data_IF_850553146626
#
_entry.id   IF_850553146626
#
_cell.length_a   1.000
_cell.length_b   1.000
_cell.length_c   1.000
_cell.angle_alpha   90.00
_cell.angle_beta   90.00
_cell.angle_gamma   90.00
#
_symmetry.space_group_name_H-M   'P 1'
#
loop_
_entity.id
_entity.type
_entity.pdbx_description
1 polymer ?
#
# COMPACT_ATOMS: atom_id res chain seq x y z
N UNK A 1 -11.01 14.87 4.47
CA UNK A 1 -11.41 15.51 2.77
C UNK A 1 -9.91 16.44 2.87
N UNK A 2 -8.89 15.52 3.53
CA UNK A 2 -7.71 15.76 2.86
C UNK A 2 -6.53 14.93 1.96
N UNK A 3 -7.40 14.65 0.37
CA UNK A 3 -6.24 14.21 -0.33
C UNK A 3 -6.10 14.33 -1.30
N UNK A 4 -7.17 15.54 -1.79
CA UNK A 4 -7.35 16.33 -3.08
C UNK A 4 -7.17 17.90 -3.40
N UNK A 5 -6.52 18.85 -1.92
CA UNK A 5 -6.21 20.06 -2.19
C UNK A 5 -5.47 20.26 -3.22
N UNK A 6 -4.09 19.51 -3.18
CA UNK A 6 -2.64 19.86 -3.87
C UNK A 6 -3.79 19.30 -5.75
N UNK A 7 -4.36 18.77 -5.72
CA UNK A 7 -4.51 18.18 -7.07
C UNK A 7 -5.86 19.14 -7.69
N UNK A 8 -6.32 19.63 -7.03
CA UNK A 8 -7.26 20.69 -7.22
C UNK A 8 -6.73 21.92 -7.47
N UNK A 9 -5.93 22.02 -6.28
CA UNK A 9 -5.05 23.56 -6.48
C UNK A 9 -4.19 23.47 -7.97
N UNK A 10 -3.53 22.29 -8.44
CA UNK A 10 -3.13 21.97 -9.76
C UNK A 10 -3.93 21.98 -10.80
N UNK A 11 -4.90 22.05 -10.75
CA UNK A 11 -5.71 22.00 -11.48
C UNK A 11 -6.67 23.79 -11.96
N UNK A 12 -6.28 24.04 -11.05
CA UNK A 12 -6.28 25.55 -10.83
C UNK A 12 -5.25 26.23 -11.24
N UNK A 13 -3.97 25.60 -11.88
CA UNK A 13 -2.88 26.15 -11.85
C UNK A 13 -2.80 26.69 -13.95
N UNK A 14 -2.70 28.30 -13.69
CA UNK A 14 -2.77 28.20 -15.02
C UNK A 14 -2.02 27.83 -16.64
N UNK A 15 -0.93 27.01 -16.05
CA UNK A 15 -0.15 26.12 -16.91
C UNK A 15 -0.32 24.43 -16.72
N UNK A 16 -1.96 24.40 -16.03
CA UNK A 16 -1.81 22.88 -15.94
C UNK A 16 -2.16 22.27 -17.11
N UNK A 17 -2.85 23.10 -18.19
CA UNK A 17 -3.32 22.29 -19.26
C UNK A 17 -2.12 21.99 -20.14
N UNK A 18 -0.86 22.59 -20.46
CA UNK A 18 0.42 22.50 -21.46
C UNK A 18 1.37 21.62 -20.36
N UNK A 19 1.18 21.87 -18.94
CA UNK A 19 1.84 20.16 -17.79
C UNK A 19 1.01 18.98 -17.90
N UNK A 20 -0.65 19.03 -18.30
CA UNK A 20 -1.17 17.74 -18.56
C UNK A 20 -0.67 17.18 -19.94
N UNK A 21 -0.41 17.95 -21.36
CA UNK A 21 -0.39 17.74 -22.35
C UNK A 21 1.24 17.13 -22.73
N UNK A 22 2.04 17.52 -21.93
CA UNK A 22 3.57 17.33 -21.42
C UNK A 22 3.37 16.04 -20.78
N UNK A 23 3.10 15.44 -19.62
CA UNK A 23 2.64 14.57 -19.17
C UNK A 23 2.45 13.29 -20.39
N UNK A 24 1.10 13.79 -20.60
CA UNK A 24 0.59 12.56 -21.83
C UNK A 24 1.55 12.09 -22.34
N UNK A 25 2.69 13.65 -23.35
CA UNK A 25 3.17 13.21 -24.44
C UNK A 25 4.76 12.46 -23.83
N UNK A 26 4.98 12.37 -22.63
CA UNK A 26 6.42 11.42 -21.85
C UNK A 26 5.51 10.36 -21.72
N UNK A 27 4.53 9.93 -21.04
CA UNK A 27 4.09 9.05 -20.49
C UNK A 27 3.97 8.19 -21.95
N UNK A 28 3.93 8.35 -22.91
CA UNK A 28 3.19 7.80 -24.40
C UNK A 28 4.75 7.38 -25.31
N UNK A 29 5.71 8.25 -24.45
CA UNK A 29 7.05 8.35 -25.01
C UNK A 29 6.69 8.87 -26.74
N UNK A 30 5.75 9.88 -26.85
CA UNK A 30 6.13 10.98 -27.89
C UNK A 30 7.60 11.29 -28.33
N UNK A 31 7.12 11.74 -29.47
CA UNK A 31 8.42 12.53 -29.57
C UNK A 31 8.46 14.02 -28.88
N UNK A 32 9.17 14.85 -28.16
CA UNK A 32 9.13 16.05 -27.53
C UNK A 32 8.87 16.80 -28.45
N UNK A 33 9.41 17.02 -29.82
CA UNK A 33 8.94 18.16 -30.99
C UNK A 33 7.39 18.13 -31.25
N UNK A 34 6.74 16.93 -30.58
CA UNK A 34 5.06 17.05 -31.07
C UNK A 34 4.18 18.11 -29.84
N UNK A 35 5.02 18.07 -28.75
CA UNK A 35 4.76 18.73 -27.33
C UNK A 35 5.17 20.26 -27.06
N UNK A 36 6.07 20.72 -27.91
CA UNK A 36 6.93 21.34 -27.49
C UNK A 36 6.64 23.11 -27.59
N UNK A 37 5.69 23.26 -27.97
CA UNK A 37 4.78 24.45 -27.44
C UNK A 37 4.57 24.37 -25.91
N UNK A 38 4.07 23.44 -25.89
CA UNK A 38 3.77 23.41 -23.72
C UNK A 38 4.97 23.53 -22.83
N UNK A 39 6.10 22.72 -23.77
CA UNK A 39 7.37 22.74 -23.37
C UNK A 39 7.55 23.91 -22.76
N UNK A 40 7.53 24.63 -23.99
CA UNK A 40 8.39 25.89 -24.05
C UNK A 40 7.47 27.00 -23.31
N UNK A 41 5.81 26.67 -23.09
CA UNK A 41 5.44 27.47 -22.38
C UNK A 41 5.51 26.89 -20.70
N UNK A 42 6.15 25.82 -20.29
CA UNK A 42 6.57 25.46 -19.38
C UNK A 42 7.74 25.83 -18.84
N UNK A 43 9.10 25.94 -19.76
CA UNK A 43 9.96 25.88 -19.33
C UNK A 43 10.90 27.24 -19.96
N UNK A 44 10.63 28.35 -20.71
CA UNK A 44 10.91 29.43 -21.45
C UNK A 44 11.77 28.56 -22.66
N UNK A 45 13.07 29.20 -21.81
CA UNK A 45 14.57 28.92 -23.01
C UNK A 45 15.00 27.61 -22.99
N UNK A 46 15.04 27.06 -21.83
CA UNK A 46 14.77 25.68 -21.43
C UNK A 46 14.48 24.56 -22.35
N UNK A 47 13.36 24.87 -22.84
CA UNK A 47 12.98 23.85 -23.38
C UNK A 47 13.66 22.76 -24.10
N UNK A 48 14.65 23.28 -25.18
CA UNK A 48 15.56 22.36 -26.10
C UNK A 48 16.20 21.57 -25.11
N UNK A 49 16.85 21.82 -23.80
CA UNK A 49 18.12 20.96 -22.98
C UNK A 49 16.72 20.18 -22.45
N UNK A 50 15.43 20.01 -21.90
CA UNK A 50 14.57 19.25 -21.73
C UNK A 50 14.49 18.27 -22.26
N UNK A 51 13.83 18.65 -24.14
CA UNK A 51 12.81 18.12 -24.99
C UNK A 51 15.24 17.13 -25.21
N UNK A 52 16.14 17.51 -25.11
CA UNK A 52 17.38 16.74 -25.60
C UNK A 52 17.31 15.53 -24.94
N UNK A 53 17.43 15.51 -23.69
CA UNK A 53 17.26 14.66 -22.30
C UNK A 53 16.29 13.45 -22.45
N UNK A 54 15.16 14.19 -22.56
CA UNK A 54 13.90 13.45 -22.79
C UNK A 54 14.15 12.41 -23.66
N UNK A 55 14.64 12.77 -25.05
CA UNK A 55 14.88 12.18 -26.49
C UNK A 55 15.48 11.30 -26.74
N UNK A 56 16.82 11.36 -25.54
CA UNK A 56 17.54 10.78 -25.59
C UNK A 56 17.24 9.48 -24.60
N UNK A 57 16.67 9.43 -23.23
CA UNK A 57 16.09 8.74 -22.59
C UNK A 57 15.05 7.46 -23.04
N UNK A 58 14.33 8.30 -24.39
CA UNK A 58 13.31 7.31 -24.88
C UNK A 58 14.26 6.80 -26.02
N UNK A 59 15.06 7.19 -26.21
CA UNK A 59 16.28 6.47 -27.56
C UNK A 59 17.28 5.46 -27.13
N UNK A 60 17.62 5.37 -25.67
CA UNK A 60 18.10 5.27 -25.15
C UNK A 60 17.74 3.47 -24.22
N UNK A 61 17.73 2.45 -24.94
CA UNK A 61 16.99 1.06 -24.02
C UNK A 61 16.04 0.53 -23.34
N UNK A 62 15.35 2.09 -22.68
CA UNK A 62 14.55 2.17 -22.39
C UNK A 62 12.99 1.73 -23.08
N UNK A 63 12.58 0.61 -22.70
CA UNK A 63 11.61 0.08 -23.75
C UNK A 63 10.90 -0.91 -23.00
N UNK A 64 9.96 0.13 -21.89
CA UNK A 64 8.84 -0.40 -21.28
C UNK A 64 7.58 -0.41 -21.97
N UNK A 65 6.74 -1.72 -21.81
CA UNK A 65 5.89 -2.18 -22.41
C UNK A 65 4.82 -0.96 -22.75
N UNK A 66 3.85 -1.49 -23.54
CA UNK A 66 2.32 -0.97 -23.81
C UNK A 66 2.03 0.25 -22.76
N UNK A 67 1.73 1.80 -23.21
CA UNK A 67 1.13 2.74 -22.19
C UNK A 67 -0.04 1.61 -21.65
N UNK A 68 -0.69 1.67 -20.38
CA UNK A 68 -1.71 1.63 -19.43
C UNK A 68 -2.81 2.60 -19.75
N UNK A 69 -3.24 3.09 -20.54
CA UNK A 69 -4.26 3.96 -20.93
C UNK A 69 -5.38 4.00 -19.83
N UNK A 70 -6.16 4.73 -19.39
CA UNK A 70 -7.19 5.33 -18.70
C UNK A 70 -8.12 3.78 -18.99
N UNK A 71 -8.48 3.65 -17.56
CA UNK A 71 -9.72 2.49 -17.60
C UNK A 71 -11.12 3.11 -16.56
N UNK A 72 -12.67 3.01 -17.80
CA UNK A 72 -13.49 3.37 -16.73
C UNK A 72 -13.06 3.05 -15.54
N UNK A 73 -13.28 3.44 -14.04
CA UNK A 73 -13.44 2.89 -13.19
C UNK A 73 -14.02 3.27 -11.94
N UNK A 74 -15.27 2.70 -10.85
CA UNK A 74 -15.69 3.62 -10.34
C UNK A 74 -14.85 3.90 -9.26
N UNK A 75 -15.76 5.12 -8.34
CA UNK A 75 -15.29 5.94 -7.20
C UNK A 75 -15.56 5.23 -6.12
N UNK A 76 -15.74 4.24 -5.80
CA UNK A 76 -16.80 3.47 -4.37
C UNK A 76 -15.88 4.02 -2.80
N UNK A 77 -14.81 3.70 -3.26
CA UNK A 77 -13.73 3.89 -1.56
C UNK A 77 -13.53 5.24 -1.72
N UNK A 78 -13.37 6.00 -2.75
CA UNK A 78 -12.91 7.56 -3.14
C UNK A 78 -14.30 8.19 -2.38
N UNK A 79 -15.32 7.37 -2.99
CA UNK A 79 -16.49 8.30 -2.28
C UNK A 79 -16.84 7.94 -0.54
N UNK A 80 -16.87 6.41 -0.15
CA UNK A 80 -16.73 6.02 1.23
C UNK A 80 -15.74 6.98 2.16
N UNK A 81 -14.62 7.47 1.66
CA UNK A 81 -13.99 8.60 2.26
C UNK A 81 -14.52 9.37 2.87
N UNK A 82 -15.02 10.17 1.77
CA UNK A 82 -15.86 11.16 2.01
C UNK A 82 -17.00 11.15 2.58
N UNK A 83 -17.83 10.64 2.50
CA UNK A 83 -18.78 10.31 3.52
C UNK A 83 -18.69 10.14 4.69
N UNK A 84 -17.72 9.33 5.11
CA UNK A 84 -17.61 8.55 6.59
C UNK A 84 -17.10 10.08 7.51
N UNK A 85 -16.79 11.35 6.76
CA UNK A 85 -16.42 12.45 7.77
C UNK A 85 -17.90 13.12 7.93
N UNK A 86 -18.73 12.26 7.34
CA UNK A 86 -20.11 13.24 8.11
C UNK A 86 -20.77 12.06 8.95
N UNK A 87 -19.98 10.78 9.39
CA UNK A 87 -20.85 10.35 10.47
C UNK A 87 -20.29 10.38 12.16
N UNK A 88 -21.31 11.19 12.41
CA UNK A 88 -20.91 10.96 13.73
C UNK A 88 -20.29 10.38 14.58
N UNK A 89 -20.39 9.09 14.77
CA UNK A 89 -19.98 7.88 15.10
C UNK A 89 -18.32 7.94 15.00
N UNK A 90 -18.15 7.91 13.88
CA UNK A 90 -16.73 7.98 13.44
C UNK A 90 -15.91 9.11 13.66
N UNK A 91 -16.61 10.12 13.93
CA UNK A 91 -16.07 11.72 14.13
C UNK A 91 -15.66 11.70 15.56
N UNK A 92 -16.50 11.12 16.36
CA UNK A 92 -15.96 10.89 17.93
C UNK A 92 -15.17 9.91 18.19
N UNK A 93 -14.86 8.46 17.58
CA UNK A 93 -14.21 7.73 17.47
C UNK A 93 -12.58 8.24 17.02
N UNK A 94 -12.59 9.10 15.96
CA UNK A 94 -11.42 9.40 15.35
C UNK A 94 -10.75 10.47 15.59
N UNK A 95 -11.99 11.49 16.66
CA UNK A 95 -11.04 12.63 17.55
C UNK A 95 -10.60 11.98 18.62
N UNK A 96 -11.93 11.10 19.58
CA UNK A 96 -10.93 10.36 20.41
C UNK A 96 -9.78 9.46 20.75
N UNK A 97 -9.55 8.76 19.72
CA UNK A 97 -7.78 8.47 19.20
C UNK A 97 -6.55 9.30 18.72
N UNK A 98 -7.66 10.49 17.83
CA UNK A 98 -6.25 11.61 17.70
C UNK A 98 -5.76 11.98 19.17
N UNK A 99 -6.70 12.16 20.05
CA UNK A 99 -6.62 12.71 21.22
C UNK A 99 -6.12 11.42 22.56
N UNK A 100 -5.26 10.55 21.72
CA UNK A 100 -5.10 9.38 22.92
C UNK A 100 -5.90 8.95 23.75
N UNK A 101 -6.99 9.59 23.86
CA UNK A 101 -8.61 9.21 24.80
C UNK A 101 -9.12 7.67 24.13
N UNK A 102 -9.76 6.78 25.11
CA UNK A 102 -10.52 6.11 24.74
C UNK A 102 -12.05 6.22 24.04
N UNK A 103 -12.11 5.85 23.31
CA UNK A 103 -13.43 6.21 22.46
C UNK A 103 -14.60 5.66 23.29
N UNK A 104 -15.33 6.28 23.35
CA UNK A 104 -17.31 5.99 23.98
C UNK A 104 -17.76 4.87 24.12
N UNK A 105 -18.03 4.41 24.83
CA UNK A 105 -18.50 2.65 25.03
C UNK A 105 -19.12 2.49 23.76
N UNK A 106 -20.39 3.26 23.72
CA UNK A 106 -21.56 3.39 22.86
C UNK A 106 -20.78 3.28 21.64
N UNK A 107 -19.84 4.17 21.08
CA UNK A 107 -19.29 4.37 19.41
C UNK A 107 -18.06 2.81 19.66
N UNK A 108 -17.93 2.15 20.09
CA UNK A 108 -16.62 1.45 20.05
C UNK A 108 -17.71 -0.16 20.07
N UNK A 109 -19.19 -0.18 20.60
CA UNK A 109 -19.78 -1.40 20.27
C UNK A 109 -20.38 -1.29 18.91
N UNK A 110 -20.83 0.45 18.72
CA UNK A 110 -21.60 0.25 17.05
C UNK A 110 -20.08 -0.04 16.01
N UNK A 111 -19.11 -0.06 16.17
CA UNK A 111 -18.05 -0.43 15.52
C UNK A 111 -17.61 -1.99 15.44
N UNK A 112 -17.60 -2.21 16.43
CA UNK A 112 -17.07 -3.60 16.92
C UNK A 112 -18.30 -4.46 17.65
N UNK A 113 -18.47 -4.40 18.09
CA UNK A 113 -20.08 -5.14 19.23
C UNK A 113 -19.29 -5.96 19.56
N UNK A 114 -19.34 -7.06 19.81
CA UNK A 114 -18.80 -8.75 20.62
C UNK A 114 -16.70 -8.62 20.38
N UNK A 115 -16.23 -7.66 19.64
CA UNK A 115 -15.20 -7.66 19.12
C UNK A 115 -14.66 -6.39 20.34
N UNK A 116 -15.55 -5.41 21.35
CA UNK A 116 -15.34 -4.13 21.29
C UNK A 116 -14.27 -4.71 22.59
N UNK A 117 -14.17 -5.70 23.30
CA UNK A 117 -13.05 -5.97 24.49
C UNK A 117 -11.88 -6.17 24.06
N UNK A 118 -11.56 -6.69 22.62
CA UNK A 118 -10.11 -6.60 21.89
C UNK A 118 -9.46 -5.39 21.81
N UNK A 119 -10.62 -4.79 21.14
CA UNK A 119 -10.06 -3.48 20.78
C UNK A 119 -9.49 -2.59 21.93
N UNK A 120 -10.32 -2.43 22.85
CA UNK A 120 -10.11 -1.77 23.87
C UNK A 120 -8.71 -2.00 24.58
N UNK A 121 -8.48 -3.28 24.98
CA UNK A 121 -7.14 -3.90 25.17
C UNK A 121 -5.95 -3.32 24.43
N UNK A 122 -6.25 -3.71 22.95
CA UNK A 122 -5.40 -2.98 22.20
C UNK A 122 -5.03 -1.85 22.47
N UNK A 123 -6.08 -0.55 22.51
CA UNK A 123 -5.56 0.92 22.52
C UNK A 123 -5.64 1.19 23.97
N UNK A 124 -5.75 0.54 24.55
CA UNK A 124 -5.35 1.00 26.49
C UNK A 124 -3.62 0.18 27.00
N UNK A 125 -3.47 -0.66 26.70
CA UNK A 125 -2.51 -1.50 26.64
C UNK A 125 -1.35 -1.65 25.47
N UNK A 126 -1.59 -1.06 24.06
CA UNK A 126 -0.38 -1.16 23.42
C UNK A 126 -0.63 0.43 22.39
N UNK A 127 -1.95 1.10 22.10
CA UNK A 127 -1.84 1.86 21.17
C UNK A 127 -1.34 3.45 21.73
N UNK A 128 -1.74 3.44 23.62
CA UNK A 128 -1.76 4.71 23.93
C UNK A 128 -0.91 4.42 24.71
N UNK A 129 0.10 3.77 25.02
CA UNK A 129 1.42 3.15 25.76
C UNK A 129 2.29 3.62 24.66
N UNK A 130 2.32 2.66 23.67
CA UNK A 130 3.40 3.04 22.94
C UNK A 130 3.50 4.23 21.52
N UNK A 131 1.89 4.78 21.47
CA UNK A 131 1.88 6.19 21.23
C UNK A 131 2.56 6.28 19.56
N UNK A 132 2.69 4.77 18.76
CA UNK A 132 3.34 5.67 17.72
C UNK A 132 2.25 6.15 16.08
N UNK A 133 3.74 7.02 15.96
CA UNK A 133 3.37 7.50 14.78
C UNK A 133 3.74 7.40 13.28
N UNK A 134 2.67 7.39 12.32
CA UNK A 134 3.13 7.02 10.99
C UNK A 134 4.16 7.97 10.22
N UNK A 135 4.97 7.87 9.31
CA UNK A 135 5.92 8.87 8.67
C UNK A 135 5.60 10.38 8.20
N UNK A 136 3.95 10.27 8.34
CA UNK A 136 3.10 11.79 7.89
C UNK A 136 2.74 12.24 9.77
N UNK A 137 3.67 11.72 10.36
CA UNK A 137 3.40 12.29 12.10
C UNK A 137 2.40 12.26 12.47
N UNK A 138 1.42 11.68 11.98
CA UNK A 138 -0.55 11.56 12.40
C UNK A 138 0.05 9.66 12.82
N UNK A 139 -0.99 9.96 14.26
CA UNK A 139 -0.84 8.74 15.03
C UNK A 139 -1.23 7.55 14.56
N UNK A 140 -0.73 6.06 14.88
CA UNK A 140 -0.88 5.43 14.29
C UNK A 140 -2.74 4.65 14.17
N UNK A 141 -3.02 5.04 15.29
CA UNK A 141 -4.51 4.62 15.60
C UNK A 141 -5.66 5.83 15.18
N UNK A 142 -4.95 6.68 14.18
CA UNK A 142 -5.81 7.35 12.91
C UNK A 142 -6.45 6.60 11.80
N UNK A 143 -4.84 6.12 11.85
CA UNK A 143 -5.11 5.00 10.30
C UNK A 143 -5.83 4.36 10.54
N UNK A 144 -5.88 3.47 11.57
CA UNK A 144 -6.66 2.22 12.01
C UNK A 144 -8.13 3.30 12.00
N UNK A 145 -8.22 3.90 12.82
CA UNK A 145 -10.05 4.54 12.81
C UNK A 145 -10.88 4.73 11.20
N UNK A 146 -9.67 5.64 10.47
CA UNK A 146 -9.95 5.59 8.92
C UNK A 146 -10.28 4.20 8.48
N UNK A 147 -9.32 3.53 8.82
CA UNK A 147 -9.78 2.02 7.57
C UNK A 147 -10.99 1.25 8.21
N UNK A 148 -11.06 1.42 9.60
CA UNK A 148 -12.61 1.00 10.35
C UNK A 148 -14.02 1.70 10.09
N UNK A 149 -13.57 3.30 9.42
CA UNK A 149 -14.70 4.26 8.84
C UNK A 149 -15.18 3.68 7.73
N UNK A 150 -13.78 2.86 6.69
CA UNK A 150 -14.63 3.32 5.50
C UNK A 150 -14.87 1.72 5.25
N UNK A 151 -13.97 0.76 6.56
CA UNK A 151 -14.86 -0.76 6.16
C UNK A 151 -16.38 -0.71 6.56
N UNK A 152 -16.88 -0.05 7.78
CA UNK A 152 -17.70 -0.02 8.16
C UNK A 152 -19.05 0.27 7.42
N UNK A 153 -18.84 1.28 6.77
CA UNK A 153 -19.62 1.96 5.46
C UNK A 153 -19.64 1.03 4.18
N UNK A 154 -18.96 0.49 3.76
CA UNK A 154 -18.75 -0.08 2.78
C UNK A 154 -19.84 -1.97 2.71
N UNK A 155 -19.31 -1.95 4.34
CA UNK A 155 -20.10 -3.12 4.68
C UNK A 155 -21.90 -3.11 5.16
N UNK A 156 -22.35 -1.45 4.40
CA UNK A 156 -23.64 -1.16 4.79
C UNK A 156 -23.98 -1.83 3.66
N UNK A 157 -23.69 -2.14 2.58
CA UNK A 157 -24.20 -2.22 1.08
C UNK A 157 -24.41 -3.83 0.79
N UNK A 158 -25.20 -4.07 0.42
CA UNK A 158 -25.87 -5.67 0.39
C UNK A 158 -24.92 -6.01 -0.33
N UNK A 159 -24.18 -5.78 -1.14
CA UNK A 159 -23.27 -6.25 -2.60
C UNK A 159 -22.06 -6.91 -1.60
N UNK A 160 -21.78 -5.98 -0.52
CA UNK A 160 -20.15 -6.12 -0.48
C UNK A 160 -20.67 -7.08 1.03
N UNK A 161 -21.56 -6.77 2.28
CA UNK A 161 -21.98 -7.52 2.93
C UNK A 161 -22.08 -8.83 2.87
N UNK A 162 -22.66 -9.03 1.69
CA UNK A 162 -22.76 -10.74 0.93
C UNK A 162 -21.17 -11.44 0.55
N UNK A 163 -20.27 -10.78 0.46
CA UNK A 163 -18.60 -11.62 0.53
C UNK A 163 -18.28 -11.93 2.14
N UNK A 164 -19.34 -11.79 3.45
CA UNK A 164 -18.60 -11.90 4.36
C UNK A 164 -19.10 -13.41 4.84
N UNK A 165 -18.54 -13.98 4.44
CA UNK A 165 -18.79 -15.80 4.72
C UNK A 165 -18.20 -16.25 6.37
N UNK A 166 -19.15 -16.31 7.01
CA UNK A 166 -18.18 -16.74 8.38
C UNK A 166 -18.98 -15.68 9.04
N UNK A 167 -18.33 -14.61 8.89
CA UNK A 167 -18.20 -12.84 9.10
C UNK A 167 -18.89 -12.07 9.19
N UNK A 168 -19.66 -11.29 10.54
CA UNK A 168 -20.25 -10.08 10.72
C UNK A 168 -19.53 -9.18 9.72
N UNK A 169 -20.27 -8.03 9.97
CA UNK A 169 -19.61 -6.58 9.78
C UNK A 169 -18.77 -6.05 10.98
N UNK A 170 -19.09 -5.96 12.64
CA UNK A 170 -17.94 -6.05 13.18
C UNK A 170 -16.65 -6.87 13.36
N UNK A 171 -16.55 -7.70 12.71
CA UNK A 171 -15.50 -9.12 12.35
C UNK A 171 -14.80 -8.17 11.27
N UNK A 172 -15.36 -7.55 10.30
CA UNK A 172 -14.40 -6.77 9.09
C UNK A 172 -13.60 -5.65 9.78
N UNK A 173 -14.94 -4.72 10.54
CA UNK A 173 -14.37 -3.22 10.96
C UNK A 173 -13.03 -4.02 11.84
N UNK A 174 -13.13 -4.71 13.01
CA UNK A 174 -11.82 -5.59 13.76
C UNK A 174 -10.99 -5.83 12.61
N UNK A 175 -10.95 -6.61 11.81
CA UNK A 175 -9.87 -6.74 10.46
C UNK A 175 -9.29 -5.72 10.24
N UNK A 176 -10.19 -4.62 9.80
CA UNK A 176 -9.55 -3.33 9.61
C UNK A 176 -8.79 -2.44 10.25
N UNK A 177 -9.37 -2.57 11.63
CA UNK A 177 -8.70 -1.65 12.93
C UNK A 177 -7.42 -2.71 12.91
N UNK A 178 -7.35 -3.75 13.15
CA UNK A 178 -6.02 -4.73 13.37
C UNK A 178 -5.33 -5.00 12.35
N UNK A 179 -5.38 -4.77 11.40
CA UNK A 179 -4.68 -4.64 10.19
C UNK A 179 -3.16 -4.92 9.90
N UNK A 180 -2.51 -4.07 10.94
CA UNK A 180 -1.11 -3.94 10.95
C UNK A 180 -0.82 -4.33 12.25
N UNK A 181 -1.63 -5.35 13.32
CA UNK A 181 -1.20 -5.08 14.66
C UNK A 181 -0.30 -5.47 15.20
N UNK A 182 0.29 -6.84 14.37
CA UNK A 182 1.68 -7.78 14.37
C UNK A 182 2.84 -6.84 14.29
N UNK A 183 2.53 -6.13 13.07
CA UNK A 183 3.67 -5.23 12.47
C UNK A 183 3.97 -4.32 13.22
N UNK A 184 3.65 -3.47 13.88
CA UNK A 184 3.58 -2.36 14.79
C UNK A 184 4.11 -2.79 16.33
N UNK A 185 3.12 -3.85 16.68
CA UNK A 185 3.35 -4.18 18.25
C UNK A 185 4.02 -5.14 18.85
N UNK A 186 4.33 -6.23 17.63
CA UNK A 186 4.51 -7.67 18.18
C UNK A 186 6.58 -7.46 18.72
N UNK A 187 7.28 -6.60 17.66
CA UNK A 187 8.10 -7.11 18.19
C UNK A 187 8.77 -5.90 19.64
N UNK A 188 7.81 -4.71 19.57
CA UNK A 188 8.23 -4.12 20.92
C UNK A 188 7.73 -4.94 22.28
N UNK A 189 6.97 -6.16 21.97
CA UNK A 189 6.63 -6.76 23.43
C UNK A 189 6.70 -8.24 23.35
N UNK A 190 7.52 -8.79 22.06
CA UNK A 190 8.48 -10.40 21.84
C UNK A 190 9.21 -10.59 23.24
N UNK A 191 9.87 -9.64 23.96
CA UNK A 191 10.79 -9.64 25.02
C UNK A 191 9.84 -10.07 26.22
N UNK A 192 8.61 -9.77 26.24
CA UNK A 192 7.90 -9.29 27.69
C UNK A 192 6.75 -10.94 27.58
N UNK A 193 6.08 -10.71 26.33
CA UNK A 193 5.14 -12.22 25.89
C UNK A 193 5.50 -13.08 24.93
N UNK A 194 5.16 -14.60 25.18
CA UNK A 194 5.58 -15.09 23.69
C UNK A 194 4.19 -14.98 22.75
N UNK A 195 4.56 -15.22 21.51
CA UNK A 195 3.98 -14.92 20.15
C UNK A 195 2.24 -15.53 20.87
N UNK A 196 2.04 -16.34 21.19
CA UNK A 196 0.83 -17.00 21.13
C UNK A 196 -0.19 -16.17 22.41
N UNK A 197 0.07 -16.09 23.55
CA UNK A 197 -0.41 -14.88 24.52
C UNK A 197 -0.66 -13.93 24.02
N UNK A 198 0.04 -13.55 22.92
CA UNK A 198 -0.31 -11.95 22.47
C UNK A 198 -1.46 -12.01 21.71
N UNK A 199 -1.92 -13.25 20.75
CA UNK A 199 -2.80 -13.21 20.16
C UNK A 199 -4.58 -13.37 20.93
N UNK A 200 -4.79 -14.52 21.70
CA UNK A 200 -5.19 -14.80 22.93
C UNK A 200 -5.38 -13.83 23.73
N UNK A 201 -4.91 -12.70 24.00
CA UNK A 201 -4.87 -11.30 24.40
C UNK A 201 -5.68 -10.30 23.53
N UNK A 202 -4.90 -9.90 22.53
CA UNK A 202 -5.45 -8.53 21.67
C UNK A 202 -6.29 -9.41 20.11
N UNK A 203 -6.41 -10.58 19.52
CA UNK A 203 -7.07 -10.99 18.86
C UNK A 203 -8.08 -12.11 18.97
N UNK A 204 -9.51 -11.79 18.49
CA UNK A 204 -10.45 -12.32 18.73
C UNK A 204 -10.07 -13.69 18.10
N UNK A 205 -10.21 -14.79 17.97
CA UNK A 205 -9.86 -16.33 18.20
C UNK A 205 -10.59 -16.02 16.42
N UNK A 206 -11.92 -15.77 16.69
CA UNK A 206 -12.56 -15.83 15.07
C UNK A 206 -12.05 -15.32 13.92
N UNK A 207 -10.96 -13.87 14.26
CA UNK A 207 -10.67 -13.17 13.16
C UNK A 207 -8.96 -13.45 12.69
N UNK A 208 -8.14 -14.55 13.74
CA UNK A 208 -7.28 -14.45 14.31
C UNK A 208 -6.56 -15.06 12.74
N UNK A 209 -7.03 -16.05 11.67
CA UNK A 209 -6.59 -16.35 10.46
C UNK A 209 -6.42 -15.22 9.46
N UNK A 210 -7.44 -14.36 9.69
CA UNK A 210 -7.62 -13.22 8.93
C UNK A 210 -6.57 -11.99 9.04
N UNK A 211 -6.20 -12.15 10.22
CA UNK A 211 -5.13 -10.97 11.02
C UNK A 211 -3.72 -11.41 10.51
N UNK A 212 -3.46 -12.54 10.48
CA UNK A 212 -2.10 -13.74 10.30
C UNK A 212 -1.85 -13.73 8.59
N UNK A 213 -2.96 -13.69 7.87
CA UNK A 213 -2.80 -13.55 6.24
C UNK A 213 -2.41 -12.10 6.13
N UNK A 214 -3.51 -10.90 6.66
CA UNK A 214 -3.27 -9.50 5.62
C UNK A 214 -2.01 -9.39 6.79
N UNK A 215 -0.78 -10.14 7.53
CA UNK A 215 0.50 -9.09 8.06
C UNK A 215 1.53 -9.64 7.21
N UNK A 216 2.29 -8.78 7.16
CA UNK A 216 3.43 -9.08 5.96
C UNK A 216 4.63 -9.36 6.96
N UNK A 217 4.77 -10.72 7.30
CA UNK A 217 5.24 -11.61 8.13
C UNK A 217 7.57 -11.76 7.79
N UNK A 218 7.30 -11.28 6.55
CA UNK A 218 8.75 -10.64 5.65
C UNK A 218 8.99 -9.12 6.39
N UNK A 219 8.50 -8.73 6.41
CA UNK A 219 8.87 -6.87 7.28
C UNK A 219 9.16 -7.49 8.77
N UNK A 220 8.36 -8.31 9.50
CA UNK A 220 8.52 -8.48 10.64
C UNK A 220 10.02 -9.31 11.00
N UNK A 221 10.33 -10.62 10.45
CA UNK A 221 11.41 -11.20 10.08
C UNK A 221 12.58 -10.07 10.24
N UNK A 222 12.63 -9.59 8.79
CA UNK A 222 13.66 -8.42 8.46
C UNK A 222 13.90 -7.36 9.56
N UNK A 223 12.96 -6.70 9.79
CA UNK A 223 13.14 -5.87 11.74
C UNK A 223 13.61 -6.93 12.77
N UNK A 224 13.36 -7.34 12.83
CA UNK A 224 13.88 -8.22 13.92
C UNK A 224 15.45 -8.98 13.79
N UNK A 225 15.73 -9.23 12.62
CA UNK A 225 16.99 -9.53 12.29
C UNK A 225 17.64 -8.16 12.15
N UNK A 226 17.51 -7.00 11.57
CA UNK A 226 17.91 -5.49 11.53
C UNK A 226 18.06 -5.31 13.31
N UNK A 227 17.68 -5.23 13.86
CA UNK A 227 17.36 -5.15 15.87
C UNK A 227 18.68 -5.94 16.19
N UNK A 228 18.46 -7.01 15.93
CA UNK A 228 19.28 -8.02 16.28
C UNK A 228 20.85 -7.67 15.86
N UNK A 229 21.09 -7.26 14.84
CA UNK A 229 22.70 -6.60 14.19
C UNK A 229 22.56 -5.60 14.61
N UNK A 230 21.98 -4.71 14.71
CA UNK A 230 22.10 -3.23 15.77
C UNK A 230 22.12 -3.34 17.02
N UNK A 231 21.36 -4.15 18.07
CA UNK A 231 21.91 -4.00 18.87
C UNK A 231 23.06 -5.01 19.49
N UNK A 232 24.08 -5.65 18.38
CA UNK A 232 25.11 -6.64 18.51
C UNK A 232 26.24 -5.72 18.01
N UNK A 233 25.80 -4.22 17.45
CA UNK A 233 26.77 -3.91 16.77
C UNK A 233 27.67 -4.26 15.55
N UNK A 234 26.82 -5.69 14.57
CA UNK A 234 26.91 -5.92 13.68
C UNK A 234 26.44 -5.17 11.95
N UNK A 235 27.14 -5.10 11.34
CA UNK A 235 27.39 -4.08 10.20
C UNK A 235 25.91 -4.44 9.40
N UNK A 236 24.68 -3.61 8.51
CA UNK A 236 24.00 -4.28 7.83
C UNK A 236 23.94 -4.76 6.52
N UNK A 237 25.09 -5.71 6.52
CA UNK A 237 25.50 -6.29 4.98
C UNK A 237 24.59 -7.71 5.00
N UNK A 238 24.72 -7.51 3.52
CA UNK A 238 23.84 -9.22 3.09
C UNK A 238 24.19 -10.16 3.59
N UNK A 239 25.30 -10.57 3.55
CA UNK A 239 26.05 -11.66 4.74
C UNK A 239 25.41 -11.84 5.96
N UNK A 240 25.74 -10.58 6.55
CA UNK A 240 24.90 -10.62 8.23
C UNK A 240 23.55 -10.96 8.27
N UNK A 241 22.66 -9.85 7.44
CA UNK A 241 21.24 -10.54 7.00
C UNK A 241 20.85 -11.64 6.69
N UNK A 242 22.08 -12.64 6.17
CA UNK A 242 21.62 -13.92 5.92
C UNK A 242 21.65 -14.92 7.12
N UNK A 243 22.75 -14.54 7.53
CA UNK A 243 23.40 -15.03 8.53
C UNK A 243 22.47 -14.86 9.69
N UNK A 244 21.58 -14.16 10.04
CA UNK A 244 20.73 -13.59 10.77
C UNK A 244 18.96 -14.64 11.03
N UNK A 245 18.82 -14.17 9.72
CA UNK A 245 17.64 -14.97 9.21
C UNK A 245 17.81 -16.55 9.37
N UNK A 246 18.99 -17.26 9.01
CA UNK A 246 18.77 -18.43 9.26
C UNK A 246 19.07 -18.58 10.77
N UNK A 247 19.55 -17.79 11.80
CA UNK A 247 20.04 -18.02 13.26
C UNK A 247 18.19 -18.37 13.73
N UNK A 248 17.31 -17.20 13.18
CA UNK A 248 15.92 -17.54 13.88
C UNK A 248 15.12 -18.42 13.29
N UNK A 249 15.23 -19.20 12.01
CA UNK A 249 14.90 -20.13 11.17
C UNK A 249 15.43 -21.52 11.66
N UNK A 250 16.24 -21.37 12.88
CA UNK A 250 16.56 -22.83 13.33
C UNK A 250 15.83 -22.45 14.52
N UNK A 251 15.26 -20.96 14.83
CA UNK A 251 14.70 -21.05 16.54
C UNK A 251 13.16 -21.33 16.64
N UNK A 252 13.07 -21.46 18.43
CA UNK A 252 12.02 -21.38 18.45
C UNK A 252 10.30 -20.35 17.67
N UNK A 253 10.56 -20.07 17.04
CA UNK A 253 9.65 -18.90 16.05
C UNK A 253 9.28 -19.62 14.86
N UNK A 254 8.45 -20.65 14.91
CA UNK A 254 7.63 -21.86 14.37
C UNK A 254 6.77 -21.08 13.12
N UNK A 255 5.93 -20.08 13.50
CA UNK A 255 4.99 -18.80 12.62
C UNK A 255 6.01 -17.70 11.67
N UNK A 256 7.37 -17.94 11.98
CA UNK A 256 8.14 -16.97 10.97
C UNK A 256 8.74 -18.07 9.87
N UNK A 257 8.70 -19.38 10.40
CA UNK A 257 9.90 -19.53 9.55
C UNK A 257 9.64 -20.00 8.22
N UNK A 258 8.78 -20.10 7.46
CA UNK A 258 7.97 -19.75 6.53
C UNK A 258 8.61 -18.48 5.51
N UNK A 259 8.26 -17.44 6.63
CA UNK A 259 8.62 -16.03 6.01
C UNK A 259 10.42 -16.00 6.07
N UNK A 260 11.03 -16.50 7.05
CA UNK A 260 12.25 -16.57 6.67
C UNK A 260 12.57 -17.60 5.40
N UNK A 261 12.10 -18.69 5.26
CA UNK A 261 12.52 -19.43 3.74
C UNK A 261 12.30 -18.48 2.63
N UNK A 262 11.48 -17.89 2.56
CA UNK A 262 10.57 -16.73 1.16
C UNK A 262 11.57 -15.92 0.73
N UNK A 263 12.04 -15.32 2.16
CA UNK A 263 13.02 -13.89 2.25
C UNK A 263 14.23 -13.77 2.16
N UNK A 264 15.07 -15.55 2.15
CA UNK A 264 16.21 -16.10 1.69
C UNK A 264 16.21 -16.40 -0.20
N UNK A 265 15.07 -16.93 -0.10
CA UNK A 265 14.89 -17.07 -1.70
C UNK A 265 14.80 -16.23 -2.31
N UNK A 266 14.34 -15.09 -1.73
CA UNK A 266 14.14 -14.08 -2.97
C UNK A 266 15.58 -13.05 -3.26
N UNK A 267 16.11 -13.19 -1.66
CA UNK A 267 17.84 -12.49 -1.75
C UNK A 267 18.21 -13.14 -2.69
N UNK A 268 18.46 -14.89 -2.71
CA UNK A 268 19.25 -15.57 -3.33
C UNK A 268 19.06 -15.43 -5.33
N UNK A 269 18.06 -14.93 -5.48
CA UNK A 269 17.04 -14.67 -6.76
C UNK A 269 17.65 -13.36 -7.07
N UNK A 270 18.15 -12.49 -6.15
CA UNK A 270 18.44 -10.62 -6.39
C UNK A 270 19.83 -10.69 -5.87
N UNK A 271 21.33 -11.05 -6.87
CA UNK A 271 22.41 -11.30 -5.92
C UNK A 271 23.28 -10.10 -6.05
N UNK A 272 22.64 -9.18 -7.00
CA UNK A 272 23.26 -7.78 -7.16
C UNK A 272 22.24 -7.02 -6.01
N UNK A 273 21.53 -7.18 -5.42
CA UNK A 273 21.20 -6.46 -3.97
C UNK A 273 21.93 -6.60 -2.45
N UNK A 274 22.61 -5.68 -2.19
CA UNK A 274 23.09 -5.36 -0.83
C UNK A 274 22.74 -4.66 0.43
N UNK A 275 21.29 -3.97 -0.06
CA UNK A 275 20.96 -3.10 0.91
C UNK A 275 19.84 -3.61 1.69
N UNK A 276 19.17 -3.74 2.97
CA UNK A 276 18.70 -3.79 3.71
C UNK A 276 16.81 -3.19 2.87
N UNK A 277 16.87 -1.77 2.77
CA UNK A 277 15.69 -1.68 2.12
C UNK A 277 15.09 -1.88 0.82
N UNK A 278 16.21 -1.98 0.02
CA UNK A 278 16.48 -2.29 -1.27
C UNK A 278 15.63 -4.28 -1.22
N UNK A 279 16.13 -5.15 -0.06
CA UNK A 279 15.76 -6.53 -0.06
C UNK A 279 14.56 -6.38 0.67
N UNK A 280 13.93 -6.09 1.22
CA UNK A 280 12.75 -5.32 2.42
C UNK A 280 11.48 -4.72 0.81
N UNK A 281 12.13 -3.97 0.23
CA UNK A 281 11.23 -4.25 -0.92
C UNK A 281 10.89 -5.02 -2.21
N UNK A 282 11.70 -5.90 -1.88
CA UNK A 282 11.70 -6.80 -3.49
C UNK A 282 10.70 -7.99 -2.70
N UNK A 283 10.65 -7.73 -0.82
CA UNK A 283 9.16 -9.29 -0.54
C UNK A 283 8.19 -8.29 -0.50
N UNK A 284 8.17 -7.19 -1.07
CA UNK A 284 6.72 -6.89 -0.81
C UNK A 284 5.77 -7.43 -1.96
N UNK A 285 5.63 -7.48 -3.16
CA UNK A 285 5.20 -8.49 -3.92
C UNK A 285 5.20 -9.82 -4.19
N UNK A 286 5.69 -10.25 -3.69
CA UNK A 286 5.62 -11.83 -3.00
C UNK A 286 4.57 -11.89 -1.99
N UNK A 287 4.36 -10.80 -1.18
CA UNK A 287 3.83 -10.65 -0.08
C UNK A 287 2.43 -10.43 -0.27
N UNK A 288 1.92 -9.58 -1.88
CA UNK A 288 0.64 -9.26 -2.53
C UNK A 288 0.54 -10.60 -3.16
N UNK A 289 1.00 -11.23 -3.37
CA UNK A 289 0.79 -12.38 -4.25
C UNK A 289 0.46 -13.68 -3.41
N UNK A 290 0.86 -13.71 -1.99
CA UNK A 290 0.63 -14.51 -0.99
C UNK A 290 -0.82 -14.46 -0.52
N UNK A 291 -0.75 -12.88 0.07
CA UNK A 291 -2.44 -12.53 0.12
C UNK A 291 -3.28 -12.65 -0.81
N UNK A 292 -3.34 -12.89 -2.03
CA UNK A 292 -4.20 -13.20 -2.90
C UNK A 292 -4.49 -14.75 -3.40
N UNK A 293 -3.29 -15.46 -3.32
CA UNK A 293 -2.60 -16.44 -4.02
C UNK A 293 -2.58 -17.66 -3.36
N UNK A 294 -2.20 -17.26 -1.76
CA UNK A 294 -2.47 -18.68 -0.62
C UNK A 294 -0.60 -19.08 -0.98
N UNK A 295 -1.09 -20.25 -0.73
CA UNK A 295 -0.24 -21.56 -0.40
C UNK A 295 -0.21 -22.51 -2.05
N UNK A 296 -1.33 -22.01 -2.63
CA UNK A 296 -2.36 -22.34 -3.38
C UNK A 296 -2.38 -21.70 -4.92
N UNK A 297 -0.72 -21.04 -5.49
CA UNK A 297 -0.64 -20.24 -6.28
C UNK A 297 -1.53 -21.14 -8.06
N UNK A 298 -0.91 -22.92 -7.84
CA UNK A 298 -1.06 -23.55 -8.85
C UNK A 298 -2.69 -23.80 -9.00
N UNK A 299 -3.22 -23.41 -7.60
CA UNK A 299 -4.44 -23.95 -7.76
C UNK A 299 -5.93 -23.16 -7.75
N UNK A 300 -5.57 -21.45 -7.95
CA UNK A 300 -6.79 -20.81 -8.39
C UNK A 300 -7.57 -21.17 -9.34
N UNK A 301 -7.28 -21.94 -10.00
CA UNK A 301 -7.55 -22.41 -11.77
C UNK A 301 -9.00 -23.14 -11.43
N UNK A 302 -8.47 -23.97 -10.37
CA UNK A 302 -8.79 -25.64 -10.05
C UNK A 302 -9.73 -25.24 -9.02
N UNK A 303 -9.74 -24.14 -8.11
CA UNK A 303 -10.68 -24.00 -6.35
C UNK A 303 -12.01 -23.17 -7.18
N UNK A 304 -13.08 -24.08 -7.05
CA UNK A 304 -14.07 -23.13 -7.05
C UNK A 304 -14.31 -21.76 -6.56
N UNK A 305 -15.28 -20.61 -7.19
CA UNK A 305 -15.31 -19.37 -6.69
C UNK A 305 -15.82 -19.30 -4.99
N UNK A 306 -16.22 -20.21 -4.58
CA UNK A 306 -16.53 -20.46 -2.93
C UNK A 306 -15.08 -20.32 -2.09
N UNK A 307 -14.49 -20.87 -2.75
CA UNK A 307 -12.65 -21.38 -1.22
C UNK A 307 -12.34 -19.67 -1.51
N UNK A 308 -12.14 -19.23 -2.54
CA UNK A 308 -11.97 -17.90 -3.01
C UNK A 308 -12.23 -16.97 -2.09
N UNK A 309 -14.02 -16.87 -1.86
CA UNK A 309 -14.31 -15.96 -0.97
C UNK A 309 -14.26 -15.63 0.34
N UNK A 310 -13.40 -16.30 1.12
CA UNK A 310 -12.89 -16.57 2.44
C UNK A 310 -12.25 -15.58 2.62
N UNK A 311 -11.47 -15.22 1.03
CA UNK A 311 -10.08 -14.13 1.41
C UNK A 311 -10.87 -12.70 1.12
N UNK A 312 -11.90 -12.26 0.44
CA UNK A 312 -12.21 -11.28 0.21
C UNK A 312 -12.13 -9.89 1.02
N UNK A 313 -12.64 -10.51 2.30
CA UNK A 313 -12.38 -9.37 3.45
C UNK A 313 -10.90 -8.77 3.53
N UNK A 314 -9.98 -9.49 3.91
CA UNK A 314 -8.34 -9.56 3.72
C UNK A 314 -8.07 -8.86 2.14
N UNK A 315 -8.31 -9.28 1.60
CA UNK A 315 -8.42 -7.90 -0.10
C UNK A 315 -8.61 -6.61 0.03
N UNK A 316 -10.02 -7.03 0.50
CA UNK A 316 -11.10 -5.26 0.95
C UNK A 316 -9.89 -4.27 1.80
N UNK A 317 -9.88 -5.36 3.17
CA UNK A 317 -8.97 -4.63 4.25
C UNK A 317 -7.95 -3.81 3.86
N UNK A 318 -6.78 -4.78 2.56
CA UNK A 318 -5.83 -4.09 2.59
C UNK A 318 -5.78 -2.64 1.00
N UNK A 319 -7.18 -3.28 0.14
CA UNK A 319 -7.46 -1.95 -0.21
C UNK A 319 -7.85 -0.56 0.31
N UNK A 320 -8.58 -1.09 1.48
CA UNK A 320 -8.58 0.13 2.29
C UNK A 320 -7.49 0.81 2.90
N UNK A 321 -6.75 -0.20 3.19
CA UNK A 321 -5.18 0.22 4.12
C UNK A 321 -4.18 1.41 3.03
N UNK A 322 -4.28 0.25 1.65
CA UNK A 322 -3.47 1.40 0.53
C UNK A 322 -3.81 2.44 0.21
N UNK A 323 -5.10 2.24 0.52
CA UNK A 323 -5.66 3.82 0.00
C UNK A 323 -5.99 4.83 1.04
N UNK A 324 -5.60 4.58 2.13
CA UNK A 324 -5.31 5.55 3.26
C UNK A 324 -4.18 6.02 3.29
N UNK A 325 -3.32 5.49 2.66
CA UNK A 325 -1.95 6.32 2.62
C UNK A 325 -2.20 7.49 1.34
N UNK A 326 -3.22 7.92 1.02
CA UNK A 326 -2.92 9.01 0.59
C UNK A 326 -3.00 10.64 1.61
N UNK A 327 -3.47 10.05 3.08
CA UNK A 327 -3.46 11.17 4.23
C UNK A 327 -2.29 11.68 4.81
N UNK A 328 -2.07 12.42 4.84
CA UNK A 328 -0.41 13.17 5.26
C UNK A 328 0.97 12.55 3.96
N UNK A 329 -0.27 12.15 2.50
CA UNK A 329 0.78 11.93 1.63
C UNK A 329 1.59 12.70 1.44
N UNK A 330 1.11 13.86 1.68
CA UNK A 330 1.93 15.25 1.14
C UNK A 330 3.41 15.73 2.17
N UNK A 331 3.48 14.98 3.51
CA UNK A 331 4.60 15.37 4.68
C UNK A 331 5.29 13.71 3.98
N UNK A 332 5.61 12.98 3.08
CA UNK A 332 6.30 11.72 2.66
C UNK A 332 7.21 12.62 1.33
N UNK A 333 8.44 11.58 1.81
CA UNK A 333 9.51 11.74 0.09
C UNK A 333 8.84 11.20 -0.78
N UNK A 334 9.40 11.83 -2.01
CA UNK A 334 8.42 11.08 -3.37
C UNK A 334 8.99 9.83 -3.25
N UNK A 335 10.12 9.39 -2.24
CA UNK A 335 10.42 7.62 -2.57
C UNK A 335 8.72 6.97 -2.01
N UNK A 336 8.89 7.46 -0.28
CA UNK A 336 7.73 7.24 0.21
C UNK A 336 6.02 7.05 -0.68
N UNK A 337 5.80 8.06 -1.57
CA UNK A 337 4.76 8.34 -2.54
C UNK A 337 4.70 7.05 -3.51
N UNK A 338 6.12 7.01 -4.10
CA UNK A 338 6.28 6.31 -5.04
C UNK A 338 5.96 4.94 -4.39
N UNK A 339 6.44 4.46 -3.58
CA UNK A 339 6.26 3.12 -2.85
C UNK A 339 5.02 2.95 -2.47
N UNK A 340 4.07 3.70 -2.19
CA UNK A 340 2.46 3.63 -1.54
C UNK A 340 1.96 3.87 -3.17
N UNK A 341 2.34 4.26 -4.72
CA UNK A 341 1.32 3.79 -5.49
C UNK A 341 1.84 2.29 -6.06
N UNK A 342 3.27 2.48 -5.98
CA UNK A 342 3.39 0.32 -6.67
C UNK A 342 2.98 -0.33 -5.69
N UNK A 343 2.85 -0.65 -4.20
CA UNK A 343 1.62 -1.15 -3.25
C UNK A 343 0.61 -0.99 -3.91
N UNK A 344 -0.16 -0.09 -3.99
CA UNK A 344 -1.58 -0.35 -5.18
C UNK A 344 -1.75 -1.23 -6.18
N UNK A 345 -0.78 -0.38 -7.01
CA UNK A 345 -0.49 -1.28 -8.26
C UNK A 345 -0.45 -2.94 -7.96
N UNK A 346 0.85 -3.20 -7.57
CA UNK A 346 1.16 -4.64 -6.94
C UNK A 346 -0.20 -5.29 -6.54
N UNK A 347 -0.94 -5.22 -5.70
CA UNK A 347 -1.80 -5.62 -5.16
C UNK A 347 -3.18 -6.06 -5.93
N UNK A 348 -3.24 -4.56 -6.70
CA UNK A 348 -4.26 -4.41 -7.78
C UNK A 348 -4.14 -5.66 -9.07
N UNK A 349 -2.51 -5.53 -10.08
CA UNK A 349 -2.51 -6.59 -10.72
C UNK A 349 -2.58 -7.90 -10.36
N UNK A 350 -2.14 -8.26 -8.68
CA UNK A 350 -2.67 -9.52 -8.23
C UNK A 350 -3.96 -10.22 -8.13
N UNK A 351 -4.68 -9.40 -7.59
CA UNK A 351 -6.31 -9.49 -7.63
C UNK A 351 -6.79 -9.85 -8.98
N UNK A 352 -6.38 -8.49 -9.73
CA UNK A 352 -7.01 -8.92 -11.38
C UNK A 352 -6.49 -9.79 -11.85
N UNK A 353 -5.55 -10.09 -11.84
CA UNK A 353 -4.24 -12.10 -12.25
C UNK A 353 -5.45 -12.93 -11.89
N UNK A 354 -6.34 -12.93 -10.66
CA UNK A 354 -6.86 -14.45 -10.65
C UNK A 354 -8.66 -14.02 -11.72
N UNK A 355 -8.69 -13.20 -12.71
CA UNK A 355 -9.89 -13.51 -13.39
C UNK A 355 -10.86 -13.20 -12.81
N UNK A 356 -11.44 -13.15 -11.37
CA UNK A 356 -12.45 -13.28 -10.63
C UNK A 356 -13.80 -12.74 -11.63
N UNK A 357 -14.70 -13.36 -11.42
CA UNK A 357 -16.16 -12.69 -12.14
C UNK A 357 -17.33 -12.46 -11.00
N UNK A 358 -16.48 -11.70 -9.83
CA UNK A 358 -17.28 -11.25 -8.91
C UNK A 358 -17.55 -9.53 -8.81
N UNK A 359 -18.20 -8.69 -9.59
CA UNK A 359 -18.43 -7.66 -9.65
C UNK A 359 -18.22 -6.55 -8.41
N UNK A 360 -18.15 -6.48 -7.44
CA UNK A 360 -17.86 -5.93 -6.22
C UNK A 360 -16.01 -5.73 -5.79
N UNK A 361 -15.62 -6.77 -5.97
CA UNK A 361 -14.02 -7.04 -5.81
C UNK A 361 -13.43 -6.66 -7.04
N UNK A 362 -13.90 -6.76 -8.46
CA UNK A 362 -13.28 -6.17 -9.49
C UNK A 362 -13.46 -4.50 -9.67
N UNK A 363 -14.69 -4.37 -8.96
CA UNK A 363 -14.86 -2.76 -9.05
C UNK A 363 -14.05 -2.06 -8.14
N UNK A 364 -13.44 -2.48 -6.90
CA UNK A 364 -12.80 -1.97 -6.45
C UNK A 364 -11.26 -2.39 -7.02
N UNK A 365 -10.46 -2.99 -7.61
CA UNK A 365 -9.97 -3.71 -8.22
C UNK A 365 -8.92 -2.51 -9.56
N UNK A 366 -10.35 -2.11 -9.93
CA UNK A 366 -10.29 -0.91 -10.61
C UNK A 366 -9.95 0.25 -10.67
N UNK A 367 -10.87 0.63 -9.34
CA UNK A 367 -10.58 1.66 -8.82
C UNK A 367 -9.22 1.67 -7.87
N UNK A 368 -8.72 0.68 -7.57
CA UNK A 368 -7.03 1.12 -6.59
C UNK A 368 -6.31 0.95 -7.99
N UNK A 369 -6.08 0.42 -9.34
CA UNK A 369 -5.12 0.41 -10.46
C UNK A 369 -5.17 1.69 -11.32
N UNK A 370 -6.81 2.41 -10.98
CA UNK A 370 -6.84 3.41 -11.26
C UNK A 370 -6.07 4.71 -10.61
N UNK A 371 -6.51 4.86 -9.35
CA UNK A 371 -5.96 5.79 -8.23
C UNK A 371 -4.52 5.14 -8.51
N UNK A 372 -3.91 4.61 -8.54
CA UNK A 372 -2.41 3.92 -8.86
C UNK A 372 -1.57 5.00 -10.10
N UNK A 373 -2.79 4.93 -11.21
CA UNK A 373 -1.98 5.57 -12.39
C UNK A 373 -2.35 7.03 -12.88
N UNK A 374 -3.16 7.18 -11.84
CA UNK A 374 -3.44 8.64 -11.82
C UNK A 374 -2.52 9.40 -10.95
N UNK A 375 -2.19 8.63 -9.44
CA UNK A 375 -1.07 9.53 -8.77
C UNK A 375 0.37 8.76 -9.22
N UNK A 376 -0.04 8.19 -10.31
CA UNK A 376 1.31 8.36 -11.19
C UNK A 376 1.75 9.87 -12.08
N UNK A 377 0.49 10.23 -12.95
CA UNK A 377 0.68 11.00 -12.97
C UNK A 377 0.05 12.15 -12.97
N UNK A 378 0.10 12.34 -11.77
CA UNK A 378 -0.16 13.37 -10.82
C UNK A 378 1.64 13.53 -10.13
N UNK A 379 2.18 12.80 -10.15
CA UNK A 379 4.08 13.22 -9.49
C UNK A 379 4.61 13.89 -11.41
N UNK A 380 4.50 13.53 -11.99
CA UNK A 380 4.84 14.11 -13.32
C UNK A 380 4.11 15.43 -13.45
N UNK A 381 2.72 15.78 -13.50
CA UNK A 381 2.30 17.25 -13.56
C UNK A 381 2.95 18.01 -12.12
N UNK A 382 3.05 17.60 -10.92
CA UNK A 382 3.49 18.13 -9.89
C UNK A 382 5.06 18.59 -10.14
N UNK A 383 5.85 18.00 -10.98
CA UNK A 383 7.29 18.32 -11.33
C UNK A 383 7.52 19.49 -12.32
N UNK A 384 6.27 19.40 -13.55
CA UNK A 384 6.23 20.25 -14.58
C UNK A 384 5.98 21.56 -13.82
N UNK A 385 4.78 21.66 -13.02
CA UNK A 385 4.06 22.93 -12.42
C UNK A 385 5.00 23.37 -11.27
N UNK A 386 6.10 23.05 -10.80
CA UNK A 386 7.01 23.08 -9.76
C UNK A 386 8.15 23.93 -10.46
N UNK A 387 8.42 25.14 -10.03
CA UNK A 387 9.68 25.83 -10.95
C UNK A 387 11.06 25.58 -9.91
N UNK A 388 11.42 24.64 -10.90
CA UNK A 388 12.84 23.65 -10.11
C UNK A 388 13.70 24.28 -11.68
N UNK A 389 14.80 24.04 -11.77
CA UNK A 389 15.98 24.04 -12.56
C UNK A 389 15.31 22.80 -13.52
N UNK A 390 15.80 22.92 -14.84
CA UNK A 390 15.67 21.93 -15.93
C UNK A 390 15.97 20.58 -15.46
N UNK A 391 17.09 20.57 -15.06
CA UNK A 391 17.95 19.48 -14.51
C UNK A 391 17.18 19.04 -13.79
N UNK A 392 17.03 19.59 -12.29
CA UNK A 392 16.05 18.73 -11.39
C UNK A 392 14.82 18.01 -11.91
N UNK A 393 14.14 19.01 -12.64
CA UNK A 393 12.84 18.26 -13.26
C UNK A 393 13.68 17.13 -13.96
N UNK A 394 14.27 17.26 -14.96
CA UNK A 394 14.58 16.21 -15.67
C UNK A 394 15.41 14.68 -14.91
N UNK A 395 16.26 15.01 -13.76
CA UNK A 395 15.88 13.54 -12.95
C UNK A 395 15.34 13.25 -12.28
N UNK A 396 14.41 14.06 -11.61
CA UNK A 396 13.04 13.26 -11.20
C UNK A 396 12.18 13.03 -11.94
N UNK A 397 12.05 13.38 -13.36
CA UNK A 397 11.05 12.81 -13.96
C UNK A 397 11.59 11.29 -14.49
N UNK A 398 13.10 11.35 -14.76
CA UNK A 398 13.62 10.19 -15.03
C UNK A 398 13.53 8.75 -14.29
N UNK A 399 13.98 9.39 -12.97
CA UNK A 399 13.33 8.28 -11.25
C UNK A 399 12.13 8.20 -11.59
N UNK A 400 11.25 9.17 -11.51
CA UNK A 400 9.70 8.59 -11.49
C UNK A 400 8.95 7.72 -12.42
N UNK A 401 9.56 7.61 -13.56
CA UNK A 401 9.65 7.02 -14.89
C UNK A 401 10.01 5.41 -14.56
N UNK A 402 10.88 5.45 -14.40
CA UNK A 402 11.83 4.10 -13.69
C UNK A 402 11.19 3.50 -12.88
N UNK A 403 11.27 4.48 -11.76
CA UNK A 403 10.56 4.02 -10.38
C UNK A 403 8.61 3.62 -10.53
N UNK A 404 7.83 4.00 -11.61
CA UNK A 404 6.41 3.73 -11.85
C UNK A 404 6.49 3.24 -13.31
N UNK A 405 7.52 2.31 -13.34
CA UNK A 405 7.26 1.82 -14.93
C UNK A 405 5.94 0.90 -14.93
N UNK A 406 5.94 -0.40 -14.04
CA UNK A 406 4.82 -0.99 -13.99
C UNK A 406 3.54 -0.55 -13.42
N UNK A 407 3.17 0.19 -13.07
CA UNK A 407 1.93 0.90 -13.25
C UNK A 407 1.97 1.79 -14.19
N UNK A 408 2.53 2.55 -15.01
CA UNK A 408 2.34 3.32 -16.31
C UNK A 408 2.50 2.67 -17.52
N UNK A 409 2.45 0.88 -17.50
CA UNK A 409 2.99 0.34 -19.02
C UNK A 409 2.81 -1.16 -18.36
N UNK A 410 2.11 -1.74 -19.29
CA UNK A 410 1.86 -3.52 -19.47
C UNK A 410 3.14 -3.90 -19.17
N UNK A 411 3.35 -4.75 -18.23
CA UNK A 411 4.51 -5.64 -18.40
C UNK A 411 4.71 -6.31 -19.25
N UNK A 412 5.55 -5.97 -19.62
CA UNK A 412 6.08 -7.67 -21.24
C UNK A 412 6.37 -8.74 -20.46
N UNK A 413 6.79 -9.13 -19.15
CA UNK A 413 7.20 -10.32 -18.29
C UNK A 413 6.44 -11.21 -17.99
N UNK A 414 5.39 -10.35 -18.00
CA UNK A 414 3.69 -11.26 -17.83
C UNK A 414 2.86 -11.83 -18.91
N UNK A 415 3.49 -11.30 -20.05
CA UNK A 415 2.81 -11.45 -21.46
C UNK A 415 3.76 -12.97 -21.89
N UNK A 416 4.69 -13.25 -21.61
CA UNK A 416 5.80 -14.42 -21.80
C UNK A 416 5.27 -15.92 -21.10
N UNK A 417 3.68 -15.33 -20.21
CA UNK A 417 3.81 -16.82 -19.67
C UNK A 417 2.12 -17.03 -19.91
N UNK A 418 2.05 -16.97 -21.22
CA UNK A 418 0.78 -17.53 -21.86
C UNK A 418 1.01 -18.22 -23.08
#
# INVERSE_FOLDING_TARGET
MIGNYKLEAQKKHPKYGNAKSVAEGIVKKLNPNEYANDLKELFGDDWPSVSLVLNSFFKSEYTPGKFRGPHESPIILTNIRSEITMDTRFVRMHNSLRNNQMPEDEVLNYFFGSNKSYIKRQLDELSFVFNLQRQCKLKMTMHYSRNTGVMNKLMESPEYKGLLIGLNREDANTIAFQHDLIENYLLLILLKMPFEKFFDKYVNPKIFEHIMRITNKRDIVLKYVKDDLENNNYALTRQNLEDGLRRIGSGNLYYLKDSVRSVLEIMASNESVNNFDEIKWLCYPEYSLDLVKGENRKLIKKIGVEEIRKYFVDIIAKYIDHGDNVHGNEDLSLDSRIKSVVKRGITGDSVHSLEMKIKPLNDLTAEALEEARESAYYFIIDKLLQKSSHMDFTQSILYILKSLESILYEDKSLIKGK
#
